data_IF_054234871343
#
_entry.id   IF_054234871343
#
_cell.length_a   1.000
_cell.length_b   1.000
_cell.length_c   1.000
_cell.angle_alpha   90.00
_cell.angle_beta   90.00
_cell.angle_gamma   90.00
#
_symmetry.space_group_name_H-M   'P 1'
#
loop_
_entity.id
_entity.type
_entity.pdbx_description
1 polymer ?
#
# COMPACT_ATOMS: atom_id res chain seq x y z
N UNK A 1 22.12 -18.70 -11.23
CA UNK A 1 21.11 -17.99 -12.57
C UNK A 1 19.86 -17.73 -11.30
N UNK A 2 19.80 -15.82 -10.88
CA UNK A 2 18.62 -15.50 -10.08
C UNK A 2 17.87 -16.25 -10.20
N UNK A 3 16.74 -16.11 -9.13
CA UNK A 3 15.22 -16.59 -9.43
C UNK A 3 14.47 -15.33 -9.77
N UNK A 4 14.68 -14.44 -10.12
CA UNK A 4 14.29 -12.82 -10.37
C UNK A 4 14.42 -13.86 -12.35
N UNK A 5 15.59 -13.77 -12.76
CA UNK A 5 15.75 -14.48 -13.73
C UNK A 5 14.64 -15.53 -13.89
N UNK A 6 14.11 -16.44 -13.79
CA UNK A 6 13.37 -16.92 -13.81
C UNK A 6 12.25 -16.99 -14.10
N UNK A 7 11.80 -16.15 -13.19
CA UNK A 7 9.89 -15.55 -12.80
C UNK A 7 10.14 -15.03 -13.81
N UNK A 8 11.07 -13.53 -14.31
CA UNK A 8 10.82 -12.79 -15.35
C UNK A 8 9.92 -13.36 -16.75
N UNK A 9 11.19 -15.23 -16.95
CA UNK A 9 11.32 -15.67 -18.14
C UNK A 9 9.85 -16.61 -18.34
N UNK A 10 9.29 -16.50 -17.05
CA UNK A 10 8.12 -17.44 -17.38
C UNK A 10 6.94 -17.12 -17.26
N UNK A 11 6.75 -15.83 -16.94
CA UNK A 11 6.03 -14.82 -17.46
C UNK A 11 5.70 -14.19 -18.43
N UNK A 12 6.80 -14.03 -19.39
CA UNK A 12 6.66 -13.78 -20.74
C UNK A 12 6.17 -14.90 -21.52
N UNK A 13 6.19 -15.97 -21.38
CA UNK A 13 5.58 -17.33 -21.88
C UNK A 13 4.21 -17.72 -21.62
N UNK A 14 3.47 -17.01 -20.59
CA UNK A 14 2.11 -17.31 -20.39
C UNK A 14 1.37 -16.93 -20.94
N UNK A 15 0.10 -17.12 -21.68
CA UNK A 15 -1.05 -16.84 -21.90
C UNK A 15 -2.14 -16.26 -20.90
N UNK A 16 -2.84 -15.11 -21.59
CA UNK A 16 -3.56 -14.52 -20.46
C UNK A 16 -4.62 -15.41 -19.44
N UNK A 17 -5.29 -16.18 -20.26
CA UNK A 17 -6.12 -17.73 -19.67
C UNK A 17 -4.91 -17.98 -18.60
N UNK A 18 -4.08 -18.76 -18.95
CA UNK A 18 -3.03 -19.61 -17.97
C UNK A 18 -2.06 -18.52 -16.72
N UNK A 19 -1.99 -17.07 -16.36
CA UNK A 19 -1.83 -16.14 -16.16
C UNK A 19 -2.95 -16.21 -15.23
N UNK A 20 -4.17 -15.91 -15.77
CA UNK A 20 -5.00 -15.86 -14.78
C UNK A 20 -5.88 -16.53 -13.63
N UNK A 21 -6.09 -17.77 -14.50
CA UNK A 21 -5.37 -19.23 -13.66
C UNK A 21 -4.44 -18.79 -12.59
N UNK A 22 -3.40 -19.14 -12.80
CA UNK A 22 -1.95 -19.27 -11.50
C UNK A 22 -2.69 -17.87 -10.46
N UNK A 23 -2.94 -16.74 -11.03
CA UNK A 23 -3.56 -15.50 -9.67
C UNK A 23 -4.60 -15.74 -9.50
N UNK A 24 -5.73 -16.76 -9.74
CA UNK A 24 -6.81 -17.10 -9.30
C UNK A 24 -6.11 -17.75 -7.76
N UNK A 25 -5.60 -19.06 -8.79
CA UNK A 25 -5.41 -20.09 -8.00
C UNK A 25 -4.38 -19.55 -6.70
N UNK A 26 -3.40 -18.56 -6.48
CA UNK A 26 -2.38 -18.00 -5.45
C UNK A 26 -3.36 -17.63 -4.72
N UNK A 27 -4.08 -16.31 -5.02
CA UNK A 27 -5.05 -15.32 -4.40
C UNK A 27 -5.67 -16.23 -3.45
N UNK A 28 -6.53 -17.42 -4.39
CA UNK A 28 -7.86 -18.80 -3.26
C UNK A 28 -6.83 -19.41 -1.82
N UNK A 29 -5.45 -19.82 -2.75
CA UNK A 29 -4.72 -20.34 -2.11
C UNK A 29 -4.13 -20.01 -0.51
N UNK A 30 -3.58 -18.44 -0.82
CA UNK A 30 -3.32 -17.06 -0.10
C UNK A 30 -4.43 -17.11 1.36
N UNK A 31 -5.48 -16.70 0.89
CA UNK A 31 -7.19 -16.85 1.05
C UNK A 31 -7.77 -17.94 2.37
N UNK A 32 -7.45 -18.85 1.85
CA UNK A 32 -7.59 -20.38 2.38
C UNK A 32 -6.08 -20.21 3.75
N UNK A 33 -5.20 -20.29 3.44
CA UNK A 33 -4.04 -20.11 4.47
C UNK A 33 -4.40 -19.46 5.69
N UNK A 34 -4.63 -18.23 5.40
CA UNK A 34 -4.79 -16.99 6.35
C UNK A 34 -5.95 -17.07 6.93
N UNK A 35 -7.25 -17.58 6.64
CA UNK A 35 -7.95 -18.10 7.47
C UNK A 35 -8.10 -19.12 8.17
N UNK A 36 -6.93 -20.02 7.94
CA UNK A 36 -6.94 -21.51 8.41
C UNK A 36 -5.72 -21.29 9.79
N UNK A 37 -4.85 -20.17 9.62
CA UNK A 37 -4.06 -19.60 10.62
C UNK A 37 -4.59 -18.51 11.67
N UNK A 38 -5.92 -17.89 11.25
CA UNK A 38 -6.47 -16.70 12.47
C UNK A 38 -7.38 -17.87 13.30
N UNK A 39 -7.96 -18.78 12.89
CA UNK A 39 -8.50 -19.88 13.55
C UNK A 39 -7.75 -20.06 14.86
N UNK A 40 -6.44 -20.75 14.56
CA UNK A 40 -5.36 -20.57 15.57
C UNK A 40 -4.90 -19.73 16.79
N UNK A 41 -5.02 -18.53 16.35
CA UNK A 41 -4.02 -17.24 16.65
C UNK A 41 -5.28 -16.95 17.46
N UNK A 42 -6.46 -16.66 17.30
CA UNK A 42 -7.43 -16.22 18.40
C UNK A 42 -7.47 -16.56 19.79
N UNK A 43 -6.67 -17.63 20.26
CA UNK A 43 -6.63 -18.13 21.37
C UNK A 43 -5.01 -17.34 22.20
N UNK A 44 -4.44 -16.66 21.69
CA UNK A 44 -3.08 -16.24 22.01
C UNK A 44 -2.90 -14.68 22.30
N UNK A 45 -2.83 -13.83 22.94
CA UNK A 45 -2.61 -12.28 23.24
C UNK A 45 -1.91 -12.44 24.66
N UNK A 46 -0.67 -11.88 25.08
CA UNK A 46 -0.17 -10.50 24.66
C UNK A 46 0.62 -10.18 23.84
N UNK A 47 1.05 -9.00 22.73
CA UNK A 47 1.66 -8.25 22.18
C UNK A 47 2.65 -9.37 21.96
N UNK A 48 2.93 -10.24 20.79
CA UNK A 48 3.71 -11.39 20.14
C UNK A 48 5.01 -10.70 19.42
N UNK A 49 5.71 -11.46 19.47
CA UNK A 49 7.08 -10.84 18.80
C UNK A 49 7.03 -10.50 17.64
N UNK A 50 5.73 -11.67 16.46
CA UNK A 50 5.76 -10.67 15.10
C UNK A 50 5.57 -9.40 15.16
N UNK A 51 4.25 -8.85 16.63
CA UNK A 51 4.03 -7.55 16.14
C UNK A 51 5.63 -5.85 16.35
N UNK A 52 5.87 -7.06 17.29
CA UNK A 52 7.34 -6.20 17.76
C UNK A 52 8.26 -6.06 16.18
N UNK A 53 8.08 -6.68 15.58
CA UNK A 53 9.55 -6.89 14.63
C UNK A 53 8.61 -6.25 13.38
N UNK A 54 7.38 -6.40 13.34
CA UNK A 54 6.37 -5.00 12.18
C UNK A 54 6.79 -4.07 12.80
N UNK A 55 6.14 -3.65 13.83
CA UNK A 55 7.02 -2.15 14.11
C UNK A 55 8.10 -1.71 13.95
N UNK A 56 9.20 -2.81 13.96
CA UNK A 56 10.66 -2.02 13.92
C UNK A 56 11.00 -2.40 12.63
N UNK A 57 9.99 -3.07 11.75
CA UNK A 57 10.92 -3.37 10.32
C UNK A 57 9.94 -1.69 9.28
N UNK A 58 8.75 -1.55 10.03
CA UNK A 58 8.41 -0.37 9.79
C UNK A 58 8.78 1.46 9.77
N UNK A 59 9.67 1.53 11.43
CA UNK A 59 10.44 2.55 11.67
C UNK A 59 11.23 2.69 11.04
N UNK A 60 12.29 0.97 10.45
CA UNK A 60 13.52 0.84 9.69
C UNK A 60 13.42 1.46 8.16
N UNK A 61 12.34 0.81 7.33
CA UNK A 61 12.23 1.90 6.25
C UNK A 61 11.83 2.88 6.24
N UNK A 62 11.81 3.82 7.22
CA UNK A 62 11.50 4.95 7.11
C UNK A 62 12.73 6.08 7.54
N UNK A 63 13.66 5.46 8.89
CA UNK A 63 14.61 5.94 9.78
C UNK A 63 16.01 5.64 8.62
N UNK A 64 16.32 4.23 7.89
CA UNK A 64 17.34 4.22 7.19
C UNK A 64 17.73 4.86 5.97
N UNK A 65 16.46 5.15 4.87
CA UNK A 65 16.74 6.27 3.97
C UNK A 65 17.70 7.32 4.49
N UNK A 66 16.93 7.80 5.72
CA UNK A 66 17.21 9.37 6.18
C UNK A 66 18.56 8.73 6.76
N UNK A 67 19.02 8.10 7.14
CA UNK A 67 20.43 7.94 7.70
C UNK A 67 21.20 8.20 6.40
N UNK A 68 21.10 7.52 5.56
CA UNK A 68 21.71 7.43 4.15
C UNK A 68 21.36 8.85 3.14
N UNK A 69 20.78 9.61 3.21
CA UNK A 69 20.08 10.71 3.11
C UNK A 69 19.45 10.73 1.87
N UNK A 70 18.70 9.88 1.51
CA UNK A 70 18.09 9.29 0.36
C UNK A 70 16.59 9.61 0.81
N UNK A 71 15.80 10.77 0.08
CA UNK A 71 14.54 10.53 0.00
C UNK A 71 13.86 9.73 -0.29
N UNK A 72 13.08 9.21 0.20
CA UNK A 72 12.10 7.90 -0.40
C UNK A 72 10.52 8.32 -0.25
N UNK A 73 9.78 7.96 -1.08
CA UNK A 73 8.41 8.51 -1.37
C UNK A 73 7.67 7.55 -0.72
N UNK A 74 6.26 7.97 0.43
CA UNK A 74 5.94 7.45 0.87
C UNK A 74 5.32 5.96 0.64
N UNK A 75 4.41 6.14 -0.50
CA UNK A 75 4.32 4.90 -1.53
C UNK A 75 5.44 3.96 -1.81
N UNK A 76 6.68 4.20 -2.01
CA UNK A 76 7.92 3.50 -1.84
C UNK A 76 8.19 2.90 -0.84
N UNK A 77 7.79 3.59 0.20
CA UNK A 77 8.21 3.14 1.23
C UNK A 77 7.36 1.72 1.93
N UNK A 78 5.82 2.58 1.56
CA UNK A 78 4.52 1.23 2.08
C UNK A 78 5.19 -0.23 1.08
N UNK A 79 5.53 -0.04 -0.30
CA UNK A 79 6.16 -0.86 -1.03
C UNK A 79 7.25 -1.58 -1.00
N UNK A 80 8.32 -1.10 0.10
CA UNK A 80 9.66 -1.89 0.61
C UNK A 80 9.05 -2.60 1.67
N UNK A 81 7.96 -1.63 2.35
CA UNK A 81 7.65 -2.95 3.68
C UNK A 81 7.00 -3.94 3.38
N UNK A 82 6.09 -3.72 2.50
CA UNK A 82 4.67 -4.85 1.60
C UNK A 82 5.57 -6.17 0.97
N UNK A 83 6.87 -5.98 0.74
CA UNK A 83 7.72 -6.52 0.24
C UNK A 83 8.20 -7.42 1.09
N UNK A 84 8.72 -6.30 2.17
CA UNK A 84 9.31 -7.49 3.38
C UNK A 84 8.81 -8.53 4.55
N UNK A 85 7.29 -7.65 4.53
CA UNK A 85 6.30 -7.81 5.10
C UNK A 85 5.83 -9.87 4.62
N UNK A 86 6.00 -9.88 3.23
CA UNK A 86 6.02 -10.63 2.49
C UNK A 86 7.12 -11.91 3.14
N UNK A 87 8.39 -11.20 2.57
CA UNK A 87 9.74 -12.27 3.11
C UNK A 87 9.87 -12.28 4.16
N UNK A 88 9.27 -11.61 5.59
CA UNK A 88 9.05 -12.21 6.94
C UNK A 88 8.36 -13.08 7.11
N UNK A 89 7.41 -12.96 6.33
CA UNK A 89 5.95 -13.70 6.62
C UNK A 89 5.68 -13.55 7.95
N UNK A 90 5.31 -12.25 7.86
CA UNK A 90 4.99 -11.10 9.46
C UNK A 90 3.55 -10.91 8.93
N UNK A 91 2.87 -11.20 9.77
CA UNK A 91 1.47 -11.87 10.13
C UNK A 91 1.07 -10.36 10.34
N UNK A 92 1.47 -9.89 11.42
CA UNK A 92 1.12 -8.07 12.18
C UNK A 92 1.43 -7.04 10.53
N UNK A 93 3.09 -7.18 9.82
CA UNK A 93 3.59 -6.60 9.25
C UNK A 93 2.76 -6.46 7.84
N UNK A 94 1.78 -7.96 7.32
CA UNK A 94 0.95 -7.87 6.47
C UNK A 94 -0.42 -6.60 6.75
N UNK A 95 -1.00 -7.06 7.87
CA UNK A 95 -1.89 -6.40 8.29
C UNK A 95 -1.85 -4.81 8.54
N UNK A 96 -0.81 -4.44 8.52
CA UNK A 96 -0.13 -2.76 8.71
C UNK A 96 -0.09 -2.76 7.54
N UNK A 97 0.60 -3.01 6.26
CA UNK A 97 1.00 -2.80 4.60
C UNK A 97 -0.25 -3.07 4.20
N UNK A 98 -1.56 -4.01 4.76
CA UNK A 98 -3.08 -3.99 3.92
C UNK A 98 -3.98 -2.01 4.77
N UNK A 99 -3.47 -1.61 5.63
CA UNK A 99 -4.34 -1.06 6.42
C UNK A 99 -3.92 0.43 5.49
N UNK A 100 -2.40 0.44 5.75
CA UNK A 100 -1.43 1.38 5.22
C UNK A 100 -1.56 1.21 3.68
N UNK A 101 -1.76 0.76 2.90
CA UNK A 101 -2.19 0.67 1.65
C UNK A 101 -3.65 1.15 1.34
N UNK A 102 -4.58 1.15 2.15
CA UNK A 102 -5.61 1.10 2.06
C UNK A 102 -5.74 2.77 2.02
N UNK A 103 -5.41 3.09 3.52
CA UNK A 103 -5.09 4.65 3.46
C UNK A 103 -4.43 5.40 2.31
N UNK A 104 -3.10 5.05 1.74
CA UNK A 104 -2.71 5.17 0.52
C UNK A 104 -3.33 5.45 -1.00
N UNK A 105 -4.13 4.07 -1.27
CA UNK A 105 -5.36 4.08 -2.00
C UNK A 105 -6.56 5.92 -1.58
N UNK A 106 -6.88 5.09 -0.61
CA UNK A 106 -8.28 6.38 -0.24
C UNK A 106 -7.37 7.71 -0.74
N UNK A 107 -6.32 8.18 0.01
CA UNK A 107 -5.26 9.74 -0.22
C UNK A 107 -5.35 9.81 -1.57
N UNK A 108 -4.91 8.40 -2.43
CA UNK A 108 -4.48 9.17 -3.79
C UNK A 108 -5.78 9.50 -4.83
N UNK A 109 -6.93 8.95 -4.48
CA UNK A 109 -8.02 8.99 -5.36
C UNK A 109 -8.43 9.89 -4.49
N UNK A 110 -8.64 10.72 -2.94
CA UNK A 110 -9.30 11.60 -2.86
C UNK A 110 -8.69 13.24 -3.45
N UNK A 111 -7.15 12.75 -4.21
CA UNK A 111 -6.26 13.54 -4.63
C UNK A 111 -6.74 13.96 -6.13
N UNK A 112 -6.55 12.92 -6.72
CA UNK A 112 -7.61 12.58 -7.90
C UNK A 112 -8.86 13.61 -8.35
N UNK A 113 -9.50 13.46 -7.16
CA UNK A 113 -10.97 13.94 -6.78
C UNK A 113 -11.32 15.44 -6.35
N UNK A 114 -10.32 15.61 -5.77
CA UNK A 114 -10.73 16.97 -5.22
C UNK A 114 -9.60 17.95 -5.96
N UNK A 115 -8.34 17.08 -6.37
CA UNK A 115 -7.86 18.48 -7.71
C UNK A 115 -6.63 17.26 -8.36
N UNK A 116 -7.61 17.26 -9.45
CA UNK A 116 -7.46 16.12 -10.74
C UNK A 116 -5.64 17.14 -11.42
N UNK A 117 -5.65 18.03 -11.36
CA UNK A 117 -4.62 18.94 -11.57
C UNK A 117 -3.12 18.77 -11.17
N UNK A 118 -3.34 18.65 -9.71
CA UNK A 118 -2.18 18.24 -9.27
C UNK A 118 -1.75 16.71 -9.31
N UNK A 119 -3.05 15.74 -9.20
CA UNK A 119 -3.08 14.49 -9.63
C UNK A 119 -2.38 14.10 -10.85
N UNK A 120 -3.14 15.05 -12.05
CA UNK A 120 -1.68 14.42 -12.86
C UNK A 120 -0.57 15.27 -12.95
N UNK A 121 -0.34 16.53 -12.35
CA UNK A 121 1.28 16.74 -12.46
C UNK A 121 2.10 15.61 -11.60
N UNK A 122 1.44 15.11 -10.78
CA UNK A 122 2.47 14.18 -9.80
C UNK A 122 2.51 12.85 -10.50
N UNK A 123 1.52 12.17 -11.24
CA UNK A 123 1.41 11.45 -12.41
C UNK A 123 2.28 11.59 -13.49
N UNK A 124 2.60 12.70 -14.29
CA UNK A 124 3.13 13.29 -15.16
C UNK A 124 4.93 13.47 -14.35
N UNK A 125 5.29 14.21 -13.41
CA UNK A 125 6.16 14.07 -12.21
C UNK A 125 7.17 13.23 -12.65
N UNK A 126 6.65 11.72 -12.44
CA UNK A 126 7.35 10.42 -12.22
C UNK A 126 8.39 10.03 -13.56
N UNK A 127 7.56 10.14 -14.26
CA UNK A 127 8.30 10.32 -15.83
C UNK A 127 8.79 11.24 -16.74
N UNK A 128 8.63 12.69 -16.23
CA UNK A 128 9.29 13.83 -16.39
C UNK A 128 8.88 14.07 -17.97
N UNK A 129 9.53 13.67 -19.16
CA UNK A 129 9.19 14.59 -20.16
C UNK A 129 8.99 13.90 -20.98
N UNK A 130 9.13 12.18 -20.65
CA UNK A 130 8.56 10.56 -21.31
C UNK A 130 7.34 10.65 -21.37
N UNK A 131 6.44 11.18 -20.29
CA UNK A 131 5.39 11.59 -20.15
C UNK A 131 4.79 11.93 -21.36
N UNK A 132 4.92 13.05 -21.60
CA UNK A 132 4.84 13.44 -23.61
C UNK A 132 4.17 12.07 -24.50
N UNK A 133 5.12 11.31 -24.85
CA UNK A 133 4.89 10.26 -25.30
C UNK A 133 3.64 8.70 -25.07
N UNK A 134 2.87 8.37 -25.80
CA UNK A 134 1.84 7.86 -25.35
C UNK A 134 2.00 6.52 -24.82
N UNK A 135 3.07 5.40 -25.46
CA UNK A 135 3.89 3.91 -24.56
C UNK A 135 4.17 4.38 -23.35
N UNK A 136 4.73 5.71 -22.78
CA UNK A 136 5.38 5.97 -21.42
C UNK A 136 3.96 6.58 -20.54
N UNK A 137 2.99 7.29 -21.30
CA UNK A 137 1.96 8.07 -20.34
C UNK A 137 1.15 6.60 -20.20
N UNK A 138 0.57 5.58 -21.12
CA UNK A 138 0.03 3.93 -20.88
C UNK A 138 0.86 3.27 -19.75
N UNK A 139 2.33 3.26 -19.53
CA UNK A 139 2.82 2.78 -18.82
C UNK A 139 2.86 3.21 -17.29
N UNK A 140 2.46 4.69 -17.28
CA UNK A 140 2.66 5.46 -16.02
C UNK A 140 0.91 5.35 -15.71
N UNK A 141 -0.04 5.43 -16.15
CA UNK A 141 -1.22 4.89 -15.91
C UNK A 141 -1.23 3.24 -15.37
N UNK A 142 -0.80 2.38 -16.18
CA UNK A 142 -1.02 1.32 -15.53
C UNK A 142 -0.10 1.01 -14.15
N UNK A 143 1.38 1.51 -14.33
CA UNK A 143 1.91 1.63 -12.27
C UNK A 143 1.03 2.16 -11.64
N UNK A 144 0.59 3.24 -12.01
CA UNK A 144 -0.74 3.89 -11.21
C UNK A 144 -1.44 2.62 -10.36
N UNK A 145 -2.21 2.83 -11.65
CA UNK A 145 -3.43 1.58 -11.17
C UNK A 145 -3.25 0.41 -10.49
N UNK A 146 -2.07 -0.51 -10.75
CA UNK A 146 -1.68 -1.87 -10.20
C UNK A 146 -1.26 -0.84 -9.09
N UNK A 147 -0.34 0.05 -8.67
CA UNK A 147 0.68 0.43 -7.70
C UNK A 147 -0.89 1.15 -6.39
N UNK A 148 -1.42 2.17 -6.56
CA UNK A 148 -2.74 2.59 -6.05
C UNK A 148 -3.72 1.70 -5.82
N UNK A 149 -4.31 0.96 -6.80
CA UNK A 149 -5.64 0.73 -6.36
C UNK A 149 -5.39 -1.13 -6.58
N UNK A 150 -4.42 -1.86 -7.47
CA UNK A 150 -4.47 -3.10 -7.71
C UNK A 150 -4.31 -4.36 -6.60
N UNK A 151 -2.93 -3.68 -5.86
CA UNK A 151 -2.31 -4.10 -4.61
C UNK A 151 -2.60 -3.78 -3.47
N UNK A 152 -3.27 -2.90 -3.31
CA UNK A 152 -4.00 -2.19 -1.90
C UNK A 152 -5.17 -3.06 -1.89
N UNK A 153 -6.13 -3.72 -3.28
CA UNK A 153 -7.69 -4.00 -2.95
C UNK A 153 -6.85 -5.55 -2.88
N UNK A 154 -5.93 -6.40 -3.22
CA UNK A 154 -5.08 -7.37 -3.43
C UNK A 154 -4.65 -7.73 -1.55
N UNK A 155 -3.88 -6.74 -1.54
CA UNK A 155 -3.95 -6.89 0.47
C UNK A 155 -5.25 -7.40 0.96
N UNK A 156 -6.12 -6.31 1.00
CA UNK A 156 -7.30 -6.26 1.37
C UNK A 156 -8.22 -7.60 0.89
N UNK A 157 -8.21 -8.14 0.08
CA UNK A 157 -8.97 -9.35 -0.58
C UNK A 157 -8.31 -10.62 0.70
N UNK A 158 -6.61 -10.77 0.67
CA UNK A 158 -6.38 -11.93 1.12
C UNK A 158 -5.86 -11.46 2.75
N UNK A 159 -5.56 -10.22 3.34
CA UNK A 159 -4.86 -10.21 4.93
C UNK A 159 -6.04 -8.98 5.77
N UNK A 160 -7.30 -8.80 4.86
CA UNK A 160 -8.08 -8.10 5.65
C UNK A 160 -8.11 -8.55 7.44
N UNK A 161 -8.18 -9.67 7.28
CA UNK A 161 -8.27 -10.69 8.74
C UNK A 161 -7.18 -10.53 9.58
N UNK A 162 -5.99 -10.06 9.12
CA UNK A 162 -4.83 -9.60 9.66
C UNK A 162 -5.14 -8.45 10.09
N UNK A 163 -5.71 -7.30 10.03
CA UNK A 163 -5.97 -6.23 10.43
C UNK A 163 -6.35 -6.19 12.06
N UNK A 164 -5.56 -4.85 12.59
CA UNK A 164 -5.89 -5.05 13.86
C UNK A 164 -5.96 -3.57 14.48
N UNK A 165 -6.80 -2.94 15.74
CA UNK A 165 -6.70 -1.44 16.03
C UNK A 165 -5.86 -1.17 16.52
N UNK A 166 -4.97 -1.73 16.86
CA UNK A 166 -3.21 -1.23 17.77
C UNK A 166 -2.51 -0.82 16.52
N UNK A 167 -2.70 -1.22 15.35
CA UNK A 167 -1.75 -0.95 14.46
C UNK A 167 -1.85 -0.07 13.82
N UNK A 168 -3.28 0.86 14.16
CA UNK A 168 -2.91 2.53 14.36
C UNK A 168 -2.37 3.54 14.14
N UNK A 169 -1.75 3.41 15.68
CA UNK A 169 -0.81 4.05 16.46
C UNK A 169 0.75 3.96 15.75
N UNK A 170 0.91 2.64 15.22
CA UNK A 170 2.27 2.67 14.74
C UNK A 170 2.22 3.33 13.21
N UNK A 171 1.05 3.12 12.58
CA UNK A 171 0.87 3.92 11.21
C UNK A 171 1.19 5.11 11.11
N UNK A 172 0.36 5.56 11.95
CA UNK A 172 0.22 7.25 12.50
C UNK A 172 1.53 7.90 12.99
N UNK A 173 2.40 7.20 14.04
CA UNK A 173 3.89 7.25 14.15
C UNK A 173 4.65 7.01 13.02
N UNK A 174 4.68 6.29 12.15
CA UNK A 174 5.36 6.24 10.86
C UNK A 174 5.26 7.68 9.91
N UNK A 175 3.65 7.50 9.56
CA UNK A 175 3.01 9.30 8.61
C UNK A 175 3.82 10.61 9.35
N UNK A 176 3.98 10.91 10.56
CA UNK A 176 4.41 11.80 11.06
C UNK A 176 6.08 11.73 11.35
N UNK A 177 6.28 10.69 11.47
CA UNK A 177 7.71 10.44 10.86
C UNK A 177 9.16 11.09 9.62
N UNK A 178 7.74 10.19 8.79
CA UNK A 178 7.83 10.40 7.38
C UNK A 178 7.69 11.96 6.94
N UNK A 179 6.68 12.76 7.45
CA UNK A 179 6.65 14.16 7.84
C UNK A 179 7.35 15.14 7.82
N UNK A 180 8.15 14.58 8.63
CA UNK A 180 8.85 15.62 9.67
C UNK A 180 10.50 15.51 8.96
N UNK A 181 11.20 14.12 8.71
CA UNK A 181 11.91 13.29 8.26
C UNK A 181 12.87 13.60 6.76
N UNK A 182 10.85 13.10 6.30
CA UNK A 182 11.71 13.08 4.82
C UNK A 182 10.94 14.32 3.87
N UNK A 183 9.70 14.95 4.41
CA UNK A 183 9.37 16.23 3.98
C UNK A 183 10.03 17.22 4.05
N UNK A 184 10.64 17.51 5.24
CA UNK A 184 11.47 18.65 5.64
C UNK A 184 10.60 19.35 7.01
N UNK A 185 9.35 18.66 7.46
CA UNK A 185 8.44 18.94 7.80
C UNK A 185 7.26 20.23 7.20
N UNK A 186 7.66 20.73 5.89
CA UNK A 186 6.83 20.97 4.94
C UNK A 186 6.64 20.63 3.60
N UNK A 187 5.72 19.83 3.74
CA UNK A 187 5.15 19.29 2.69
C UNK A 187 4.85 20.22 1.36
N UNK A 188 4.92 21.59 1.33
CA UNK A 188 4.19 22.74 0.58
C UNK A 188 5.63 22.83 -0.03
N UNK A 189 6.76 22.88 0.32
CA UNK A 189 8.46 23.02 -0.08
C UNK A 189 8.92 22.20 -1.17
N UNK A 190 8.74 20.80 -0.39
CA UNK A 190 9.58 19.62 -0.53
C UNK A 190 8.29 19.37 -2.01
N UNK A 191 6.84 19.22 -2.01
CA UNK A 191 5.92 19.18 -2.86
C UNK A 191 5.68 19.28 -4.35
N UNK A 192 5.86 20.76 -3.86
CA UNK A 192 5.99 21.58 -5.13
C UNK A 192 7.28 21.54 -5.99
N UNK A 193 8.72 21.24 -5.12
CA UNK A 193 9.73 21.47 -6.00
C UNK A 193 10.03 19.81 -6.62
N UNK A 194 9.71 18.71 -5.77
CA UNK A 194 9.64 17.22 -6.31
C UNK A 194 8.65 17.07 -7.50
N UNK A 195 7.37 17.18 -7.61
CA UNK A 195 6.71 17.46 -8.28
C UNK A 195 6.33 18.43 -9.54
N UNK A 196 7.19 19.48 -9.45
CA UNK A 196 7.52 20.63 -10.47
C UNK A 196 5.49 20.85 -10.91
N UNK A 197 5.12 21.41 -9.77
CA UNK A 197 3.30 21.35 -9.92
C UNK A 197 3.34 23.11 -10.39
N UNK A 198 2.36 23.09 -11.57
CA UNK A 198 2.52 24.81 -12.34
C UNK A 198 0.96 24.94 -12.25
N UNK A 199 0.26 25.80 -11.68
CA UNK A 199 0.72 27.05 -10.26
C UNK A 199 1.05 26.29 -9.49
N UNK A 200 2.31 26.44 -8.48
CA UNK A 200 2.89 26.19 -7.40
C UNK A 200 1.35 26.06 -6.33
N UNK A 201 1.17 24.73 -5.40
CA UNK A 201 0.14 24.93 -4.67
C UNK A 201 0.24 25.38 -3.13
N UNK A 202 -0.60 26.13 -2.68
CA UNK A 202 -0.62 26.87 -1.65
C UNK A 202 -0.14 25.82 -0.45
N UNK A 203 -0.05 26.47 0.47
CA UNK A 203 0.66 25.80 2.09
C UNK A 203 -0.27 25.12 2.84
N UNK A 204 -2.22 26.21 2.57
CA UNK A 204 -2.95 25.12 2.86
C UNK A 204 -3.24 24.67 2.35
N UNK A 205 -3.28 23.98 0.81
CA UNK A 205 -3.08 22.66 0.50
C UNK A 205 -2.54 21.65 0.93
N UNK A 206 -1.09 21.46 1.20
CA UNK A 206 -0.45 20.63 1.81
C UNK A 206 -1.09 20.08 3.39
N UNK A 207 -1.25 21.31 3.96
CA UNK A 207 -1.87 20.81 5.37
C UNK A 207 -2.88 19.90 5.06
N UNK A 208 -3.59 20.27 4.21
CA UNK A 208 -5.39 19.95 4.41
C UNK A 208 -4.84 18.36 3.80
N UNK A 209 -3.95 18.15 2.57
CA UNK A 209 -3.61 16.92 2.90
C UNK A 209 -2.75 16.26 3.29
N UNK A 210 -2.24 16.51 4.17
CA UNK A 210 -1.71 15.74 5.69
C UNK A 210 -2.58 15.61 6.49
N UNK A 211 -3.53 16.66 6.88
CA UNK A 211 -4.85 16.22 7.59
C UNK A 211 -5.69 15.01 7.17
N UNK A 212 -6.20 15.14 5.71
CA UNK A 212 -6.66 13.92 5.46
C UNK A 212 -6.21 12.84 5.32
N UNK A 213 -4.81 12.26 5.32
CA UNK A 213 -4.22 11.39 5.33
C UNK A 213 -3.97 10.46 6.74
N UNK A 214 -3.68 12.12 7.69
CA UNK A 214 -3.71 11.68 9.11
C UNK A 214 -5.58 10.66 9.79
N UNK A 215 -6.43 11.24 9.05
CA UNK A 215 -7.99 11.16 9.19
C UNK A 215 -7.76 9.61 8.56
N UNK A 216 -7.46 9.33 7.37
CA UNK A 216 -7.64 8.05 6.85
C UNK A 216 -6.40 6.71 7.46
N UNK A 217 -5.25 7.50 8.02
CA UNK A 217 -4.65 6.44 8.78
C UNK A 217 -5.15 6.04 10.11
N UNK A 218 -6.02 6.94 10.53
CA UNK A 218 -6.59 6.50 12.06
C UNK A 218 -8.20 5.85 11.45
N UNK A 219 -9.10 6.36 10.45
CA UNK A 219 -10.40 5.56 9.96
C UNK A 219 -9.77 3.98 9.45
N UNK A 220 -9.14 4.30 8.65
CA UNK A 220 -9.10 2.97 7.70
C UNK A 220 -8.84 1.57 8.42
N UNK A 221 -7.58 1.62 9.41
CA UNK A 221 -7.73 -0.05 10.41
C UNK A 221 -9.27 -0.15 10.61
N UNK A 222 -10.11 0.73 11.72
CA UNK A 222 -11.23 0.88 12.14
C UNK A 222 -12.11 0.16 11.28
N UNK A 223 -12.32 0.82 9.98
CA UNK A 223 -13.08 0.11 8.82
C UNK A 223 -12.67 -1.10 8.68
N UNK A 224 -11.34 -1.54 8.61
CA UNK A 224 -10.60 -3.03 8.47
C UNK A 224 -11.84 -3.96 9.30
N UNK A 225 -11.39 -3.33 10.79
CA UNK A 225 -11.53 -4.60 11.51
C UNK A 225 -13.52 -4.29 11.64
N UNK A 226 -14.22 -3.42 11.57
CA UNK A 226 -15.63 -3.20 11.29
C UNK A 226 -16.17 -4.37 9.94
N UNK A 227 -15.48 -3.98 8.83
CA UNK A 227 -16.21 -4.55 8.19
C UNK A 227 -15.43 -6.29 7.83
N UNK A 228 -14.77 -6.82 8.45
CA UNK A 228 -14.63 -8.22 8.72
C UNK A 228 -15.35 -8.36 9.90
N UNK A 229 -15.17 -8.11 10.56
CA UNK A 229 -16.33 -8.20 11.98
C UNK A 229 -18.08 -8.34 11.46
N UNK A 230 -18.24 -7.31 10.28
CA UNK A 230 -19.76 -7.61 9.53
C UNK A 230 -20.14 -9.01 8.64
N UNK A 231 -18.96 -9.73 8.32
CA UNK A 231 -18.93 -10.71 7.62
C UNK A 231 -18.95 -10.46 5.90
N UNK A 232 -18.44 -9.13 5.53
CA UNK A 232 -18.33 -8.44 4.58
C UNK A 232 -17.33 -9.22 3.66
N UNK A 233 -15.98 -9.69 4.26
CA UNK A 233 -14.91 -9.77 3.61
C UNK A 233 -15.80 -11.41 3.19
N UNK A 234 -15.67 -12.43 4.19
CA UNK A 234 -16.30 -13.34 3.77
C UNK A 234 -17.34 -13.54 2.63
N UNK A 235 -18.65 -12.73 2.82
CA UNK A 235 -19.34 -12.54 1.36
C UNK A 235 -18.43 -11.87 0.10
N UNK A 236 -17.84 -11.41 0.19
CA UNK A 236 -16.61 -11.01 -1.11
C UNK A 236 -15.74 -12.63 -1.44
N UNK A 237 -15.19 -12.87 -0.06
CA UNK A 237 -14.53 -14.31 -0.88
C UNK A 237 -15.23 -15.54 -1.52
N UNK A 238 -16.65 -15.51 -0.69
CA UNK A 238 -17.25 -16.09 -1.50
C UNK A 238 -18.08 -15.98 -2.71
N UNK A 239 -18.30 -14.56 -2.97
CA UNK A 239 -18.58 -14.32 -4.18
C UNK A 239 -17.48 -14.99 -5.48
N UNK A 240 -16.20 -14.74 -5.07
CA UNK A 240 -15.66 -14.16 -5.89
C UNK A 240 -14.72 -16.18 -6.27
N UNK A 241 -14.34 -16.79 -5.05
CA UNK A 241 -14.07 -17.94 -5.16
C UNK A 241 -15.03 -19.32 -5.08
N UNK A 242 -15.98 -18.83 -4.97
CA UNK A 242 -16.85 -20.05 -5.02
C UNK A 242 -17.16 -20.36 -6.77
N UNK A 243 -16.85 -21.32 -7.34
CA UNK A 243 -17.37 -21.79 -8.27
C UNK A 243 -18.71 -21.39 -8.53
N UNK A 244 -19.07 -20.72 -9.50
CA UNK A 244 -20.78 -20.99 -10.02
C UNK A 244 -21.18 -22.10 -10.18
N UNK A 245 -21.34 -22.91 -9.98
CA UNK A 245 -22.14 -24.64 -10.76
C UNK A 245 -22.96 -24.34 -11.53
#
# INVERSE_FOLDING_TARGET
>A
MSVITFFFQSVRCMDGPSFFSVAHNTLTRTVLRMRDDEQRTADAMPLGSDAIQAIMLLFAITLLPMLVRVRILYTFCWVAFTVLAHVAESEAALGIATSLGLSIMMGWYSLRALDRTTFLGILQGWFGFLSKYRPFRLLANSVDLLLHMGVPLTLAFCYLPLVRLWMTAPILLFSQLWIVFVAGGDLCLTGNDIYHIYPPRPKTFWIAVRKIEMIYNCIIPALCVCMYQAGIHEFVINCFLKPKM
#
